data_IF_544023532038
#
_entry.id   IF_544023532038
#
_cell.length_a   1.000
_cell.length_b   1.000
_cell.length_c   1.000
_cell.angle_alpha   90.00
_cell.angle_beta   90.00
_cell.angle_gamma   90.00
#
_symmetry.space_group_name_H-M   'P 1'
#
loop_
_entity.id
_entity.type
_entity.pdbx_description
1 polymer ?
#
# COMPACT_ATOMS: atom_id res chain seq x y z
N UNK A 1 40.15 -27.32 4.12
CA UNK A 1 40.29 -26.55 5.27
C UNK A 1 40.02 -25.10 4.80
N UNK A 2 41.12 -24.69 4.03
CA UNK A 2 41.16 -23.12 3.70
C UNK A 2 40.02 -22.72 2.97
N UNK A 3 39.30 -23.43 2.21
CA UNK A 3 38.58 -23.14 1.01
C UNK A 3 37.48 -22.97 1.91
N UNK A 4 37.12 -23.72 2.71
CA UNK A 4 35.37 -23.28 3.63
C UNK A 4 36.10 -22.54 4.91
N UNK A 5 37.27 -22.40 5.06
CA UNK A 5 37.84 -21.50 6.19
C UNK A 5 37.64 -19.69 5.09
N UNK A 6 37.62 -19.63 3.98
CA UNK A 6 37.77 -18.01 2.71
C UNK A 6 36.14 -18.37 2.64
N UNK A 7 35.61 -19.61 2.69
CA UNK A 7 33.82 -19.09 2.66
C UNK A 7 33.42 -18.54 4.01
N UNK A 8 33.80 -19.03 5.25
CA UNK A 8 33.35 -18.35 6.28
C UNK A 8 33.39 -17.11 6.56
N UNK A 9 34.85 -16.32 6.06
CA UNK A 9 34.88 -15.33 6.21
C UNK A 9 34.19 -14.51 5.03
N UNK A 10 33.66 -14.80 4.33
CA UNK A 10 33.13 -14.43 2.89
C UNK A 10 31.44 -14.39 3.70
N UNK A 11 31.14 -15.16 4.31
CA UNK A 11 29.81 -15.04 5.15
C UNK A 11 29.59 -13.96 6.42
N UNK A 12 31.36 -13.82 6.67
CA UNK A 12 31.21 -12.62 7.92
C UNK A 12 31.62 -11.24 7.51
N UNK A 13 32.18 -11.43 6.21
CA UNK A 13 32.59 -9.92 5.51
C UNK A 13 30.79 -9.14 5.57
N UNK A 14 30.30 -10.27 4.62
CA UNK A 14 28.81 -9.97 4.46
C UNK A 14 28.28 -9.67 5.24
N UNK A 15 27.78 -10.33 6.25
CA UNK A 15 26.97 -9.74 7.64
C UNK A 15 27.79 -8.43 8.15
N UNK A 16 29.07 -8.36 8.34
CA UNK A 16 29.44 -6.86 8.54
C UNK A 16 28.92 -5.82 7.83
N UNK A 17 29.00 -6.03 6.65
CA UNK A 17 28.64 -5.23 5.32
C UNK A 17 26.61 -4.88 5.79
N UNK A 18 26.01 -5.90 5.60
CA UNK A 18 25.13 -5.85 6.14
C UNK A 18 24.66 -4.82 7.24
N UNK A 19 25.31 -5.18 8.39
CA UNK A 19 24.64 -4.35 9.82
C UNK A 19 25.07 -2.88 9.53
N UNK A 20 26.87 -2.35 8.94
CA UNK A 20 26.68 -1.23 8.68
C UNK A 20 26.34 -0.57 7.55
N UNK A 21 25.30 -1.28 6.77
CA UNK A 21 24.41 -0.73 5.94
C UNK A 21 23.07 -0.42 6.24
N UNK A 22 22.12 -1.27 7.35
CA UNK A 22 21.63 -1.19 8.32
C UNK A 22 21.91 -0.16 9.43
N UNK A 23 22.73 0.23 10.33
CA UNK A 23 23.25 0.96 10.97
C UNK A 23 22.94 2.25 10.43
N UNK A 24 23.50 2.63 8.96
CA UNK A 24 22.96 4.01 8.07
C UNK A 24 21.59 4.21 8.27
N UNK A 25 20.76 3.47 7.64
CA UNK A 25 19.51 3.68 7.61
C UNK A 25 18.66 3.93 8.90
N UNK A 26 19.11 2.92 9.93
CA UNK A 26 18.76 3.12 11.30
C UNK A 26 18.99 4.96 11.80
N UNK A 27 20.28 5.16 11.77
CA UNK A 27 20.65 6.45 11.73
C UNK A 27 19.59 8.04 11.17
N UNK A 28 19.56 7.51 9.78
CA UNK A 28 18.74 8.17 8.49
C UNK A 28 17.52 8.43 9.30
N UNK A 29 17.12 7.17 9.53
CA UNK A 29 15.72 7.38 10.44
C UNK A 29 15.78 8.14 11.66
N UNK A 30 16.40 7.80 12.59
CA UNK A 30 16.57 8.88 13.38
C UNK A 30 16.57 10.24 13.38
N UNK A 31 17.03 11.00 11.96
CA UNK A 31 17.64 12.29 11.71
C UNK A 31 15.96 12.60 10.91
N UNK A 32 14.88 11.75 10.90
CA UNK A 32 13.48 12.18 10.36
C UNK A 32 13.44 11.57 8.86
N UNK A 33 14.21 11.16 8.11
CA UNK A 33 13.76 10.42 7.02
C UNK A 33 13.15 9.37 7.16
N UNK A 34 12.17 9.26 6.23
CA UNK A 34 11.25 7.99 6.33
C UNK A 34 12.05 6.76 6.12
N UNK A 35 11.59 5.44 6.97
CA UNK A 35 11.82 3.85 6.84
C UNK A 35 11.54 3.18 5.42
N UNK A 36 10.97 3.91 4.58
CA UNK A 36 10.31 3.32 3.58
C UNK A 36 11.95 3.57 2.42
N UNK A 37 12.38 4.79 2.66
CA UNK A 37 13.33 5.53 1.44
C UNK A 37 14.75 4.48 1.93
N UNK A 38 14.97 3.63 3.15
CA UNK A 38 16.12 3.10 3.54
C UNK A 38 16.18 1.62 2.94
N UNK A 39 16.61 1.49 1.61
CA UNK A 39 16.93 0.38 0.58
C UNK A 39 17.47 -1.00 1.04
N UNK A 40 17.72 -0.97 3.08
CA UNK A 40 17.84 -2.23 3.45
C UNK A 40 17.12 -2.51 4.50
N UNK A 41 16.05 -1.95 5.02
CA UNK A 41 14.68 -2.20 5.78
C UNK A 41 13.94 -2.56 4.93
N UNK A 42 13.83 -1.62 3.67
CA UNK A 42 13.04 -1.92 3.19
C UNK A 42 13.15 -3.46 2.09
N UNK A 43 13.91 -4.01 2.08
CA UNK A 43 13.88 -5.69 1.75
C UNK A 43 13.45 -6.26 2.74
N UNK A 44 13.59 -5.89 3.86
CA UNK A 44 13.36 -7.23 5.37
C UNK A 44 11.92 -7.11 5.75
N UNK A 45 11.26 -6.14 5.55
CA UNK A 45 9.87 -5.62 5.87
C UNK A 45 9.26 -6.24 4.64
N UNK A 46 9.46 -5.82 3.18
CA UNK A 46 8.74 -6.68 2.65
C UNK A 46 8.49 -7.71 2.17
N UNK A 47 9.76 -8.72 2.60
CA UNK A 47 9.42 -9.89 2.98
C UNK A 47 9.21 -10.24 4.04
N UNK A 48 8.61 -9.70 4.99
CA UNK A 48 7.59 -9.83 6.43
C UNK A 48 6.55 -9.55 5.97
N UNK A 49 6.14 -8.38 5.08
CA UNK A 49 4.74 -8.08 4.98
C UNK A 49 4.17 -9.40 3.49
N UNK A 50 5.10 -9.50 3.34
CA UNK A 50 4.69 -10.55 1.93
C UNK A 50 3.94 -11.99 2.50
N UNK A 51 4.85 -12.02 3.37
CA UNK A 51 4.94 -13.37 4.71
C UNK A 51 3.44 -13.29 5.31
N UNK A 52 3.41 -12.44 5.90
CA UNK A 52 2.11 -12.02 6.66
C UNK A 52 1.01 -11.59 5.36
N UNK A 53 1.02 -11.28 4.54
CA UNK A 53 -0.25 -11.40 4.19
C UNK A 53 -0.50 -13.08 3.24
N UNK A 54 0.45 -13.24 2.97
CA UNK A 54 0.20 -14.56 2.76
C UNK A 54 -0.30 -15.67 3.36
N UNK A 55 -0.15 -15.41 5.33
CA UNK A 55 -0.21 -16.34 5.73
C UNK A 55 -1.74 -16.18 6.23
N UNK A 56 -2.86 -14.50 6.09
CA UNK A 56 -3.54 -13.84 6.52
C UNK A 56 -4.66 -13.71 4.99
N UNK A 57 -4.48 -13.73 3.89
CA UNK A 57 -4.63 -13.90 2.85
C UNK A 57 -4.90 -14.30 1.77
N UNK A 58 -3.82 -15.87 2.11
CA UNK A 58 -3.63 -17.06 1.01
C UNK A 58 -4.64 -17.48 0.42
N UNK A 59 -5.39 -17.42 1.11
CA UNK A 59 -6.85 -17.96 0.89
C UNK A 59 -7.66 -16.99 -0.52
N UNK A 60 -7.55 -15.96 -0.27
CA UNK A 60 -8.61 -15.29 -0.92
C UNK A 60 -8.29 -14.99 -2.31
N UNK A 61 -9.77 -15.25 -3.47
CA UNK A 61 -9.31 -14.61 -4.73
C UNK A 61 -8.85 -13.49 -5.04
N UNK A 62 -8.62 -12.48 -4.05
CA UNK A 62 -7.31 -11.10 -3.87
C UNK A 62 -6.08 -11.62 -4.51
N UNK A 63 -5.83 -12.12 -3.06
CA UNK A 63 -4.65 -12.56 -3.07
C UNK A 63 -3.91 -13.73 -4.32
N UNK A 64 -4.45 -14.50 -4.67
CA UNK A 64 -4.29 -15.53 -5.62
C UNK A 64 -4.09 -14.96 -6.99
N UNK A 65 -4.89 -13.96 -7.44
CA UNK A 65 -4.86 -13.00 -8.51
C UNK A 65 -3.97 -12.20 -8.70
N UNK A 66 -3.65 -11.71 -7.62
CA UNK A 66 -2.45 -10.48 -7.46
C UNK A 66 -1.11 -11.68 -7.15
N UNK A 67 -0.86 -13.00 -6.97
CA UNK A 67 0.15 -13.32 -7.10
C UNK A 67 0.29 -13.63 -8.60
N UNK A 68 -0.69 -14.00 -9.36
CA UNK A 68 -0.12 -14.70 -10.90
C UNK A 68 -0.38 -13.43 -11.83
N UNK A 69 -0.33 -12.27 -10.86
CA UNK A 69 -0.24 -11.17 -11.83
C UNK A 69 0.48 -9.91 -11.46
N UNK A 70 1.45 -10.23 -10.49
CA UNK A 70 2.45 -9.37 -9.75
C UNK A 70 3.79 -9.35 -10.54
N UNK A 71 3.97 -10.73 -11.30
CA UNK A 71 5.27 -10.45 -12.07
C UNK A 71 4.96 -9.31 -13.35
N UNK A 72 4.44 -9.28 -14.14
CA UNK A 72 3.40 -8.22 -14.91
C UNK A 72 3.42 -6.80 -14.36
N UNK A 73 3.25 -6.47 -13.33
CA UNK A 73 2.83 -5.21 -12.73
C UNK A 73 3.95 -4.74 -12.42
N UNK A 74 4.65 -3.25 -12.74
CA UNK A 74 5.23 -2.54 -13.14
C UNK A 74 4.78 -1.58 -11.45
N UNK A 75 6.01 -1.65 -10.31
CA UNK A 75 5.44 -0.65 -9.00
C UNK A 75 5.92 1.12 -9.23
N UNK A 76 6.29 1.40 -10.13
CA UNK A 76 6.33 2.96 -10.75
C UNK A 76 4.94 3.27 -11.28
N UNK A 77 4.29 2.20 -12.12
CA UNK A 77 3.41 2.87 -12.84
C UNK A 77 2.11 2.58 -11.66
N UNK A 78 2.31 1.86 -10.99
CA UNK A 78 0.99 1.59 -9.98
C UNK A 78 0.82 2.70 -8.92
N UNK A 79 2.04 3.25 -8.27
CA UNK A 79 2.07 4.58 -7.58
C UNK A 79 1.77 5.91 -7.97
N UNK A 80 2.34 5.83 -9.74
CA UNK A 80 1.94 6.74 -10.58
C UNK A 80 0.16 7.08 -10.86
N UNK A 81 -0.17 6.25 -11.07
CA UNK A 81 -1.71 5.93 -11.26
C UNK A 81 -2.55 6.24 -9.91
N UNK A 82 -1.91 5.51 -8.82
CA UNK A 82 -2.63 6.09 -7.52
C UNK A 82 -2.94 7.18 -6.81
N UNK A 83 -1.53 7.73 -7.20
CA UNK A 83 -1.05 9.30 -7.39
C UNK A 83 -2.21 10.24 -8.27
N UNK A 84 -2.37 9.73 -9.25
CA UNK A 84 -2.82 10.32 -9.79
C UNK A 84 -4.21 10.64 -9.51
N UNK A 85 -5.01 9.33 -8.89
CA UNK A 85 -6.51 9.09 -8.66
C UNK A 85 -6.92 10.02 -7.17
N UNK A 86 -5.73 9.94 -6.12
CA UNK A 86 -5.55 10.41 -4.98
C UNK A 86 -5.90 12.31 -5.07
N UNK A 87 -4.90 12.75 -6.18
CA UNK A 87 -5.26 13.70 -5.73
C UNK A 87 -6.04 14.32 -6.95
N UNK A 88 -6.90 13.66 -7.39
CA UNK A 88 -8.27 13.93 -7.57
C UNK A 88 -9.18 14.03 -6.42
N UNK A 89 -9.06 13.16 -6.12
CA UNK A 89 -10.05 12.72 -4.49
C UNK A 89 -9.42 13.74 -3.85
N UNK A 90 -8.39 14.27 -3.68
CA UNK A 90 -7.66 15.44 -3.06
C UNK A 90 -8.36 17.05 -3.38
N UNK A 91 -8.47 17.15 -4.74
CA UNK A 91 -9.29 18.42 -5.12
C UNK A 91 -10.16 18.39 -4.51
N UNK A 92 -11.58 17.13 -4.93
CA UNK A 92 -12.87 17.12 -4.29
C UNK A 92 -13.16 17.43 -2.85
N UNK A 93 -12.11 16.76 -2.16
CA UNK A 93 -12.06 17.30 -0.79
C UNK A 93 -11.39 18.55 -0.63
N UNK A 94 -11.18 19.33 -0.98
CA UNK A 94 -10.24 20.51 -0.56
C UNK A 94 -11.36 21.37 -0.92
N UNK A 95 -12.31 21.29 -2.04
CA UNK A 95 -13.23 22.20 -2.78
C UNK A 95 -14.39 21.69 -2.25
N UNK A 96 -14.99 20.99 -1.22
CA UNK A 96 -15.89 20.19 -0.47
C UNK A 96 -16.71 19.54 -1.43
N UNK A 97 -16.38 19.44 -2.25
CA UNK A 97 -17.48 18.80 -3.46
C UNK A 97 -18.30 17.38 -2.35
N UNK A 98 -19.77 17.14 -2.25
CA UNK A 98 -20.19 15.91 -1.46
C UNK A 98 -20.23 15.21 -2.50
N UNK A 99 -19.80 14.16 -1.58
CA UNK A 99 -19.63 12.49 -1.81
C UNK A 99 -19.73 11.73 -2.53
N UNK A 100 -21.66 12.02 -3.05
CA UNK A 100 -22.61 11.60 -3.75
C UNK A 100 -21.48 12.22 -5.14
N UNK A 101 -21.62 13.45 -5.66
CA UNK A 101 -20.35 13.72 -6.63
C UNK A 101 -19.46 12.82 -7.03
N UNK A 102 -18.83 12.07 -6.37
CA UNK A 102 -17.58 11.31 -5.87
C UNK A 102 -17.82 10.16 -6.90
N UNK A 103 -18.97 9.48 -7.22
CA UNK A 103 -19.36 8.32 -8.01
C UNK A 103 -17.72 7.38 -9.24
N UNK A 104 -18.05 8.55 -10.03
CA UNK A 104 -17.13 8.54 -11.10
C UNK A 104 -15.66 8.13 -10.79
N UNK A 105 -14.90 8.86 -9.61
CA UNK A 105 -14.15 8.46 -9.42
C UNK A 105 -13.58 7.55 -8.86
N UNK A 106 -14.48 7.31 -8.17
CA UNK A 106 -14.51 5.62 -7.05
C UNK A 106 -14.64 4.26 -7.41
N UNK A 107 -15.34 4.75 -9.30
CA UNK A 107 -15.35 3.94 -10.15
C UNK A 107 -14.02 3.62 -11.12
N UNK A 108 -13.28 5.17 -10.86
CA UNK A 108 -11.84 4.76 -11.47
C UNK A 108 -11.08 4.23 -10.54
N UNK A 109 -11.10 4.30 -9.48
CA UNK A 109 -10.13 3.74 -8.82
C UNK A 109 -10.73 1.94 -8.53
N UNK A 110 -11.89 2.03 -8.54
CA UNK A 110 -12.17 0.50 -8.00
C UNK A 110 -11.73 -0.10 -9.88
N UNK A 111 -11.69 0.23 -10.86
CA UNK A 111 -11.56 -0.07 -11.93
C UNK A 111 -9.72 -0.65 -11.84
N UNK A 112 -9.33 0.63 -11.63
CA UNK A 112 -7.69 0.55 -11.90
C UNK A 112 -7.22 -0.27 -9.90
N UNK A 113 -7.83 -0.63 -9.10
CA UNK A 113 -7.75 -1.82 -8.18
C UNK A 113 -7.55 -3.04 -8.89
N UNK A 114 -8.67 -2.99 -9.87
CA UNK A 114 -9.09 -4.84 -10.04
C UNK A 114 -7.90 -4.89 -11.31
N UNK A 115 -7.32 -3.88 -11.76
CA UNK A 115 -6.34 -4.38 -12.37
C UNK A 115 -5.25 -4.87 -11.69
N UNK A 116 -4.83 -4.74 -10.28
CA UNK A 116 -3.81 -4.88 -9.91
C UNK A 116 -4.45 -7.01 -8.83
N UNK A 117 -5.55 -6.88 -8.39
CA UNK A 117 -5.97 -8.02 -8.19
C UNK A 117 -7.48 -7.83 -8.61
N UNK A 118 -8.25 -9.06 -7.97
CA UNK A 118 -9.58 -9.18 -8.46
C UNK A 118 -10.14 -9.33 -6.95
N UNK A 119 -10.33 -7.69 -6.51
CA UNK A 119 -10.52 -7.68 -5.42
C UNK A 119 -12.62 -7.52 -5.67
N UNK A 120 -13.37 -7.76 -4.68
CA UNK A 120 -14.61 -7.67 -4.35
C UNK A 120 -15.10 -6.18 -3.83
N UNK A 121 -16.10 -5.67 -3.83
CA UNK A 121 -16.88 -4.95 -3.21
C UNK A 121 -16.50 -4.29 -1.36
N UNK A 122 -16.46 -5.86 -0.89
CA UNK A 122 -16.58 -5.75 0.66
C UNK A 122 -14.51 -5.58 0.77
N UNK A 123 -13.60 -5.99 -0.14
CA UNK A 123 -12.56 -6.26 0.08
C UNK A 123 -12.27 -4.62 -0.11
N UNK A 124 -12.65 -3.75 -1.06
CA UNK A 124 -12.44 -2.99 -1.56
C UNK A 124 -12.74 -1.99 -0.35
N UNK A 125 -13.79 -1.92 -0.07
CA UNK A 125 -14.49 -0.86 1.45
C UNK A 125 -13.36 -1.16 2.62
N UNK A 126 -12.87 -2.60 2.50
CA UNK A 126 -12.25 -2.85 3.70
C UNK A 126 -10.41 -1.81 3.58
N UNK A 127 -10.02 -2.05 2.53
CA UNK A 127 -8.87 -1.69 1.72
C UNK A 127 -9.32 0.21 2.04
N UNK A 128 -10.01 0.71 1.91
CA UNK A 128 -10.55 2.37 1.94
C UNK A 128 -10.23 2.58 3.58
N UNK A 129 -11.01 1.69 4.18
CA UNK A 129 -11.18 1.85 5.83
C UNK A 129 -9.61 1.79 6.26
N UNK A 130 -8.68 1.06 6.01
CA UNK A 130 -7.58 1.15 6.45
C UNK A 130 -7.00 2.46 6.08
N UNK A 131 -7.15 2.91 4.82
CA UNK A 131 -6.33 4.42 4.88
C UNK A 131 -6.41 5.43 5.86
N UNK A 132 -7.62 5.16 7.12
CA UNK A 132 -8.13 5.90 7.92
C UNK A 132 -7.54 5.26 8.95
N UNK A 133 -7.54 3.71 9.51
CA UNK A 133 -7.58 3.49 11.02
C UNK A 133 -5.78 3.00 10.80
N UNK A 134 -5.34 2.66 9.40
CA UNK A 134 -3.87 2.43 9.51
C UNK A 134 -2.75 3.43 9.39
N UNK A 135 -2.27 3.56 10.88
CA UNK A 135 -1.36 4.60 11.32
C UNK A 135 -0.30 4.98 10.10
N UNK A 136 0.31 3.61 9.48
CA UNK A 136 1.20 3.66 8.04
C UNK A 136 0.35 4.30 6.80
N UNK A 137 -0.71 4.00 6.94
CA UNK A 137 -0.82 5.01 5.61
C UNK A 137 -1.40 6.05 6.34
N UNK A 138 -2.14 6.83 7.60
CA UNK A 138 -2.24 7.87 8.08
C UNK A 138 -0.95 8.64 7.66
N UNK A 139 0.48 8.33 7.60
CA UNK A 139 1.92 9.04 7.68
C UNK A 139 1.54 9.18 5.86
N UNK A 140 1.49 8.08 4.63
CA UNK A 140 1.13 8.83 3.38
C UNK A 140 0.05 9.20 3.23
N UNK A 141 -0.99 9.36 3.68
CA UNK A 141 -2.05 10.08 3.45
C UNK A 141 -1.74 12.07 4.03
N UNK A 142 -1.26 12.04 5.31
CA UNK A 142 -0.35 13.43 5.36
C UNK A 142 0.22 13.46 5.10
N UNK A 143 1.21 13.77 3.79
CA UNK A 143 2.05 13.73 2.56
C UNK A 143 1.24 15.29 2.13
N UNK A 144 -0.14 14.55 1.85
CA UNK A 144 -1.09 16.05 0.86
C UNK A 144 -1.36 17.21 2.23
N UNK A 145 -1.94 18.18 1.89
CA UNK A 145 -2.05 19.28 2.36
C UNK A 145 -3.49 19.27 2.70
N UNK A 146 -3.63 18.13 3.38
CA UNK A 146 -5.75 17.45 3.18
C UNK A 146 -5.78 16.51 4.33
N UNK A 147 -5.34 17.04 5.64
CA UNK A 147 -5.77 15.51 6.97
C UNK A 147 -7.09 15.13 7.04
N UNK A 148 -8.39 15.23 5.65
CA UNK A 148 -9.36 14.75 5.97
C UNK A 148 -9.55 14.25 4.52
N UNK A 149 -7.97 13.69 3.44
CA UNK A 149 -8.03 13.28 2.00
C UNK A 149 -8.50 11.37 2.67
N UNK A 150 -8.34 11.08 3.67
CA UNK A 150 -8.26 9.41 3.92
C UNK A 150 -9.18 9.25 4.48
N UNK A 151 -10.11 10.02 5.29
CA UNK A 151 -11.75 9.93 5.47
C UNK A 151 -12.75 10.21 4.55
N UNK A 152 -12.34 11.08 3.41
CA UNK A 152 -12.87 11.29 2.69
C UNK A 152 -13.21 10.33 1.25
N UNK A 153 -11.85 9.81 1.37
CA UNK A 153 -11.73 8.42 0.03
C UNK A 153 -12.60 7.21 1.00
N UNK A 154 -12.44 6.93 1.95
CA UNK A 154 -13.23 5.87 3.30
C UNK A 154 -14.48 6.08 2.67
N UNK A 155 -15.02 7.08 3.24
CA UNK A 155 -16.40 7.58 2.89
C UNK A 155 -17.29 7.53 1.79
N UNK A 156 -16.59 7.86 0.57
CA UNK A 156 -16.85 7.82 -0.64
C UNK A 156 -16.64 6.22 -1.13
N UNK A 157 -16.17 5.57 -0.76
CA UNK A 157 -15.51 4.36 -1.27
C UNK A 157 -16.76 3.30 -0.86
N UNK A 158 -17.03 3.49 0.84
CA UNK A 158 -17.89 2.92 1.23
C UNK A 158 -19.39 3.35 1.15
N UNK A 159 -19.68 4.53 0.85
CA UNK A 159 -20.79 4.65 0.09
C UNK A 159 -21.36 4.89 -1.36
N UNK A 160 -20.55 4.45 -2.57
CA UNK A 160 -21.13 4.07 -3.51
C UNK A 160 -20.89 2.14 -3.82
N UNK A 161 -20.25 1.80 -2.54
CA UNK A 161 -19.22 0.05 -2.71
C UNK A 161 -20.58 -0.70 -1.72
N UNK A 162 -20.62 -0.26 -0.51
CA UNK A 162 -21.17 -1.25 0.15
C UNK A 162 -22.57 -1.64 0.16
N UNK A 163 -22.59 -2.59 0.29
CA UNK A 163 -24.19 -2.94 -0.63
C UNK A 163 -25.37 -2.62 0.39
N UNK A 164 -25.35 -1.44 1.24
CA UNK A 164 -26.31 -0.65 2.09
C UNK A 164 -26.95 0.27 1.09
N UNK A 165 -26.88 0.63 -0.15
CA UNK A 165 -27.55 1.02 -0.65
C UNK A 165 -28.09 0.28 -1.94
N UNK A 166 -28.17 -0.66 -1.93
CA UNK A 166 -28.73 -1.50 -2.72
C UNK A 166 -30.01 -2.92 -2.60
N UNK A 167 -30.59 -2.35 -1.64
CA UNK A 167 -31.82 -2.82 -0.83
C UNK A 167 -32.96 -2.04 -1.58
N UNK A 168 -32.99 -0.98 -1.88
CA UNK A 168 -34.25 -0.49 -2.10
C UNK A 168 -34.24 0.23 -4.24
N UNK A 169 -34.92 -1.07 -4.51
CA UNK A 169 -35.21 -0.69 -6.18
C UNK A 169 -35.41 -2.58 -6.77
N UNK A 170 -36.49 -3.21 -5.80
CA UNK A 170 -36.81 -4.19 -6.48
C UNK A 170 -38.47 -3.89 -6.66
#
# INVERSE_FOLDING_TARGET
MRKLLSEQISKLDKKISDLQLIRRSVCEFIKGLSLIDTSILNKTLQSQYDKEASIKYGHTKAYQSFIRRKDSLQSQDIRHKLTTIFNKFNHMSLSHYPIQDCSDLVFEWKAFMNTIADFDDETLCCIAKTYEDDTRFKDYFNSYDNQNLASYISEAVNYFLSNVNKSDNF
#
